data_IF_572579895419
#
_entry.id   IF_572579895419
#
_cell.length_a   1.000
_cell.length_b   1.000
_cell.length_c   1.000
_cell.angle_alpha   90.00
_cell.angle_beta   90.00
_cell.angle_gamma   90.00
#
_symmetry.space_group_name_H-M   'P 1'
#
loop_
_entity.id
_entity.type
_entity.pdbx_description
1 polymer ?
#
# COMPACT_ATOMS: atom_id res chain seq x y z
N UNK A 1 2.08 8.95 -2.05
CA UNK A 1 2.61 8.20 -1.21
C UNK A 1 3.61 6.85 -1.91
N UNK A 2 5.10 7.30 -1.87
CA UNK A 2 5.65 5.84 -2.19
C UNK A 2 5.85 4.90 -1.40
N UNK A 3 5.91 3.52 -2.05
CA UNK A 3 5.75 2.11 -1.42
C UNK A 3 7.12 1.45 -1.86
N UNK A 4 7.50 0.73 -0.55
CA UNK A 4 8.45 -0.33 -0.98
C UNK A 4 8.00 -1.57 0.07
N UNK A 5 7.90 -2.78 -0.27
CA UNK A 5 8.18 -3.81 0.31
C UNK A 5 9.39 -4.53 0.36
N UNK A 6 9.13 -5.57 2.02
CA UNK A 6 10.04 -6.05 2.32
C UNK A 6 9.62 -7.65 2.57
N UNK A 7 10.15 -8.25 2.05
CA UNK A 7 9.47 -9.82 2.25
C UNK A 7 10.36 -10.74 2.23
N UNK A 8 10.60 -12.03 2.86
CA UNK A 8 11.11 -13.31 2.38
C UNK A 8 10.23 -14.13 3.88
N UNK A 9 10.91 -15.14 3.91
CA UNK A 9 10.92 -16.53 5.39
C UNK A 9 11.35 -15.58 6.59
N UNK A 10 10.77 -16.18 7.71
CA UNK A 10 11.18 -15.82 9.18
C UNK A 10 12.34 -16.19 9.20
N UNK A 11 12.98 -14.87 10.10
CA UNK A 11 14.16 -14.35 10.62
C UNK A 11 14.89 -14.29 10.32
N UNK A 12 14.86 -13.88 8.28
CA UNK A 12 16.10 -13.51 7.25
C UNK A 12 15.69 -11.88 7.27
N UNK A 13 15.71 -11.33 8.49
CA UNK A 13 16.20 -9.83 8.61
C UNK A 13 15.15 -8.67 8.47
N UNK A 14 13.81 -9.08 8.01
CA UNK A 14 12.81 -8.48 7.22
C UNK A 14 12.67 -7.17 8.31
N UNK A 15 12.13 -7.37 9.36
CA UNK A 15 11.65 -6.71 10.06
C UNK A 15 12.77 -5.28 10.66
N UNK A 16 14.19 -6.11 10.77
CA UNK A 16 15.25 -5.25 10.90
C UNK A 16 15.41 -3.95 9.68
N UNK A 17 14.92 -4.66 8.63
CA UNK A 17 15.88 -3.78 7.39
C UNK A 17 14.42 -2.91 7.15
N UNK A 18 13.19 -3.13 7.37
CA UNK A 18 12.09 -2.45 7.50
C UNK A 18 12.36 -1.31 8.29
N UNK A 19 12.98 -1.39 9.64
CA UNK A 19 12.94 -0.56 10.75
C UNK A 19 13.77 0.76 10.28
N UNK A 20 14.99 0.25 9.35
CA UNK A 20 16.11 0.99 9.20
C UNK A 20 15.39 1.65 8.21
N UNK A 21 14.69 1.31 7.14
CA UNK A 21 14.78 2.15 5.90
C UNK A 21 13.41 3.31 5.97
N UNK A 22 12.59 3.08 7.45
CA UNK A 22 11.67 3.49 7.74
C UNK A 22 12.11 4.91 8.73
N UNK A 23 13.51 4.32 9.69
CA UNK A 23 14.26 5.33 10.27
C UNK A 23 14.85 6.71 9.43
N UNK A 24 15.29 6.08 8.15
CA UNK A 24 16.47 6.52 7.35
C UNK A 24 15.13 7.80 6.71
N UNK A 25 14.39 7.29 6.39
CA UNK A 25 13.29 8.08 5.43
C UNK A 25 12.82 9.32 6.48
N UNK A 26 12.42 9.03 8.16
CA UNK A 26 11.91 9.97 8.62
C UNK A 26 13.49 10.81 9.30
N UNK A 27 14.34 10.72 8.74
CA UNK A 27 15.75 10.93 9.24
C UNK A 27 15.16 12.15 8.10
N UNK A 28 15.04 12.12 6.55
CA UNK A 28 15.29 12.79 5.71
C UNK A 28 13.59 13.79 5.71
N UNK A 29 13.06 13.79 7.04
CA UNK A 29 11.87 14.44 6.86
C UNK A 29 10.16 13.88 6.41
N UNK A 30 10.19 13.06 6.18
CA UNK A 30 9.17 12.28 5.00
C UNK A 30 8.34 11.77 6.29
N UNK A 31 6.99 11.87 6.51
CA UNK A 31 5.77 10.97 7.41
C UNK A 31 5.88 9.96 6.24
N UNK A 32 6.23 8.79 7.49
CA UNK A 32 6.08 7.27 6.91
C UNK A 32 5.36 6.51 7.49
N UNK A 33 4.48 5.79 6.65
CA UNK A 33 3.53 4.79 7.40
C UNK A 33 4.13 3.31 7.06
N UNK A 34 3.70 2.45 7.77
CA UNK A 34 4.23 0.95 8.00
C UNK A 34 2.79 0.27 7.79
N UNK A 35 2.98 -1.04 7.08
CA UNK A 35 1.96 -2.26 7.32
C UNK A 35 2.81 -3.15 7.56
N UNK A 36 2.35 -4.12 8.64
CA UNK A 36 2.94 -5.82 8.36
C UNK A 36 1.69 -6.91 8.53
N UNK A 37 2.15 -7.63 7.61
CA UNK A 37 1.31 -8.67 6.77
C UNK A 37 1.97 -9.61 8.20
N UNK A 38 0.80 -10.28 8.72
CA UNK A 38 1.26 -11.50 9.65
C UNK A 38 0.08 -12.67 9.58
N UNK A 39 1.34 -13.63 9.17
CA UNK A 39 0.66 -15.01 8.59
C UNK A 39 0.77 -15.92 10.02
N UNK A 40 -0.09 -15.45 10.89
CA UNK A 40 -0.32 -16.46 12.26
C UNK A 40 -1.71 -16.83 12.51
N UNK A 41 -1.78 -17.75 12.08
CA UNK A 41 -3.66 -18.25 12.71
C UNK A 41 -4.08 -17.73 13.90
N UNK A 42 -2.84 -17.78 14.88
CA UNK A 42 -2.98 -17.60 16.33
C UNK A 42 -2.90 -16.30 16.63
N UNK A 43 -2.75 -15.16 15.64
CA UNK A 43 -2.34 -13.81 15.52
C UNK A 43 -3.79 -13.14 15.87
N UNK A 44 -4.04 -12.44 16.81
CA UNK A 44 -5.07 -11.66 17.02
C UNK A 44 -4.53 -10.16 17.63
N UNK A 45 -4.55 -9.17 16.94
CA UNK A 45 -4.85 -7.69 17.11
C UNK A 45 -5.22 -7.23 18.36
N UNK A 46 -6.51 -8.16 19.19
CA UNK A 46 -6.89 -7.77 20.09
C UNK A 46 -7.08 -9.49 21.36
N UNK A 47 -6.84 -8.47 22.41
CA UNK A 47 -7.00 -10.24 23.36
C UNK A 47 -8.63 -10.37 23.39
N UNK A 48 -8.33 -11.76 23.09
CA UNK A 48 -9.69 -12.24 23.72
C UNK A 48 -10.31 -12.16 25.64
N UNK A 49 -12.09 -11.75 25.06
CA UNK A 49 -12.11 -11.04 26.71
C UNK A 49 -11.75 -9.70 27.00
N UNK A 50 -11.01 -9.13 26.54
CA UNK A 50 -11.02 -7.65 26.60
C UNK A 50 -12.31 -7.07 26.13
N UNK A 51 -12.41 -5.81 26.96
CA UNK A 51 -13.39 -4.75 26.70
C UNK A 51 -13.99 -4.18 24.89
N UNK A 52 -12.60 -4.10 24.48
CA UNK A 52 -13.02 -3.65 22.94
C UNK A 52 -13.03 -5.13 21.81
N UNK A 53 -13.06 -6.53 22.63
CA UNK A 53 -12.75 -7.81 21.94
C UNK A 53 -14.44 -8.27 21.81
N UNK A 54 -15.17 -7.40 23.49
CA UNK A 54 -16.32 -7.30 23.33
C UNK A 54 -17.74 -6.76 23.10
N UNK A 55 -17.30 -5.79 22.62
CA UNK A 55 -17.67 -4.65 21.27
C UNK A 55 -17.66 -5.21 20.02
N UNK A 56 -16.30 -6.23 19.86
CA UNK A 56 -16.29 -6.36 18.41
C UNK A 56 -17.23 -7.58 18.29
N UNK A 57 -17.36 -8.58 19.26
CA UNK A 57 -18.15 -9.82 19.60
C UNK A 57 -19.81 -9.50 19.66
N UNK A 58 -20.20 -8.51 20.13
CA UNK A 58 -21.35 -7.85 19.87
C UNK A 58 -21.78 -6.83 18.58
N UNK A 59 -20.95 -7.10 17.78
CA UNK A 59 -21.15 -6.50 15.70
C UNK A 59 -20.78 -5.31 16.11
N UNK A 60 -20.21 -4.24 16.48
CA UNK A 60 -19.53 -3.06 16.47
C UNK A 60 -18.08 -3.24 15.43
N UNK A 61 -17.83 -2.41 13.90
CA UNK A 61 -17.34 -2.99 13.13
C UNK A 61 -16.81 -1.49 12.55
N UNK A 62 -15.83 -1.23 12.42
CA UNK A 62 -14.59 -0.79 13.15
C UNK A 62 -14.83 -0.71 15.03
N UNK A 63 -14.01 -1.30 15.57
CA UNK A 63 -13.80 -0.64 17.27
C UNK A 63 -12.81 -0.34 17.29
N UNK A 64 -12.82 1.68 17.73
CA UNK A 64 -11.91 2.17 18.36
C UNK A 64 -11.10 1.85 19.53
N UNK A 65 -10.31 1.33 20.16
CA UNK A 65 -9.47 1.77 21.08
C UNK A 65 -8.74 2.42 21.09
N UNK A 66 -9.02 3.22 22.52
CA UNK A 66 -8.11 4.41 22.64
C UNK A 66 -7.63 4.25 24.26
N UNK A 67 -6.04 4.00 24.28
CA UNK A 67 -5.50 4.13 25.85
C UNK A 67 -5.25 5.66 25.84
N UNK A 68 -4.38 5.88 26.31
CA UNK A 68 -3.26 7.38 26.81
C UNK A 68 -2.29 7.81 25.91
N UNK A 69 -1.97 6.84 25.60
CA UNK A 69 -0.57 6.96 25.06
C UNK A 69 -0.68 6.55 23.29
N UNK A 70 -1.55 5.28 22.93
CA UNK A 70 -1.65 4.86 21.78
C UNK A 70 -3.42 4.99 21.40
N UNK A 71 -3.98 4.22 19.98
CA UNK A 71 -4.82 3.86 19.79
C UNK A 71 -4.75 2.83 18.56
N UNK A 72 -5.91 2.25 18.61
CA UNK A 72 -5.92 0.61 17.59
C UNK A 72 -7.37 0.75 17.04
N UNK A 73 -7.38 0.51 16.42
CA UNK A 73 -8.59 0.17 15.08
C UNK A 73 -8.66 -1.27 14.46
N UNK A 74 -9.59 -1.90 14.94
CA UNK A 74 -9.38 -3.41 15.22
C UNK A 74 -10.91 -3.77 14.08
N UNK A 75 -10.84 -4.20 12.91
CA UNK A 75 -11.75 -4.55 11.93
C UNK A 75 -12.08 -6.02 11.95
N UNK A 76 -13.01 -6.70 11.85
CA UNK A 76 -13.51 -7.79 11.18
C UNK A 76 -14.25 -8.15 10.35
N UNK A 77 -14.40 -8.76 9.21
CA UNK A 77 -13.04 -9.37 9.16
C UNK A 77 -11.33 -8.59 8.76
N UNK A 78 -10.40 -8.72 8.92
CA UNK A 78 -9.44 -7.93 8.59
C UNK A 78 -9.02 -7.39 7.08
N UNK A 79 -9.07 -5.54 6.80
CA UNK A 79 -9.33 -5.32 5.58
C UNK A 79 -8.36 -5.56 4.73
N UNK A 80 -8.26 -5.77 3.68
CA UNK A 80 -7.99 -6.30 2.45
C UNK A 80 -6.68 -5.14 2.18
N UNK A 81 -5.67 -4.74 1.49
CA UNK A 81 -4.42 -3.78 1.24
C UNK A 81 -4.72 -2.56 0.22
N UNK A 82 -5.60 -2.96 -0.38
CA UNK A 82 -6.60 -1.69 -1.15
C UNK A 82 -7.57 -0.53 0.33
N UNK A 83 -7.81 -1.54 0.52
CA UNK A 83 -8.77 -1.06 2.00
C UNK A 83 -7.76 -0.45 3.52
N UNK A 84 -6.95 -0.86 3.65
CA UNK A 84 -6.26 -0.27 4.21
C UNK A 84 -5.18 1.01 3.95
N UNK A 85 -5.30 1.37 2.94
CA UNK A 85 -4.37 2.23 1.78
C UNK A 85 -5.22 3.42 2.34
N UNK A 86 -6.60 3.61 2.34
CA UNK A 86 -7.98 4.82 2.26
C UNK A 86 -7.42 5.07 4.06
N UNK A 87 -6.57 4.56 5.15
CA UNK A 87 -6.10 4.92 6.13
C UNK A 87 -5.25 5.82 6.05
N UNK A 88 -4.54 5.95 5.18
CA UNK A 88 -3.01 6.06 5.28
C UNK A 88 -2.50 7.70 4.08
N UNK A 89 -2.29 8.65 5.16
CA UNK A 89 -1.72 9.86 4.61
C UNK A 89 -0.48 10.23 5.35
N UNK A 90 0.38 9.41 4.14
CA UNK A 90 1.92 9.81 4.62
C UNK A 90 2.19 9.63 3.29
N UNK A 91 3.99 10.66 3.23
CA UNK A 91 4.70 10.27 1.81
C UNK A 91 5.42 9.24 1.55
N UNK A 92 5.54 8.49 2.27
CA UNK A 92 6.11 6.96 2.47
C UNK A 92 5.38 6.01 2.60
N UNK A 93 5.27 4.63 2.17
CA UNK A 93 4.77 3.36 2.99
C UNK A 93 5.95 1.86 2.67
N UNK A 94 6.45 1.53 4.05
CA UNK A 94 7.26 0.55 4.20
C UNK A 94 6.03 -0.84 4.19
N UNK A 95 6.35 -1.56 3.53
CA UNK A 95 5.27 -2.96 3.98
C UNK A 95 6.02 -4.05 4.46
N UNK A 96 6.03 -4.70 5.45
CA UNK A 96 6.24 -5.85 5.55
C UNK A 96 5.59 -7.21 5.37
N UNK A 97 6.07 -8.19 4.82
CA UNK A 97 5.31 -9.40 4.53
C UNK A 97 4.28 -8.82 2.38
N UNK A 98 3.01 -8.99 2.35
CA UNK A 98 2.39 -8.77 1.19
C UNK A 98 3.08 -9.33 -0.29
N UNK A 99 3.41 -10.53 -0.09
CA UNK A 99 4.56 -11.27 -1.50
C UNK A 99 4.00 -10.84 -2.71
N UNK A 100 2.62 -10.82 -2.81
CA UNK A 100 1.76 -10.45 -4.29
C UNK A 100 1.68 -8.98 -4.43
N UNK A 101 1.57 -8.21 -3.32
CA UNK A 101 1.53 -6.47 -3.53
C UNK A 101 2.20 -5.94 -4.80
N UNK A 102 1.61 -5.34 -5.54
CA UNK A 102 2.02 -4.36 -6.66
C UNK A 102 2.59 -3.54 -6.77
N UNK A 103 3.99 -3.43 -5.51
CA UNK A 103 4.58 -2.40 -5.91
C UNK A 103 6.38 -3.15 -5.87
N UNK A 104 7.59 -2.13 -5.87
CA UNK A 104 8.56 -2.51 -5.83
C UNK A 104 9.23 -3.25 -4.23
N UNK A 105 9.93 -4.25 -4.36
CA UNK A 105 10.25 -4.99 -3.51
C UNK A 105 11.71 -5.38 -3.13
N UNK A 106 12.08 -5.39 -1.73
CA UNK A 106 13.12 -6.27 -0.88
C UNK A 106 13.01 -7.22 -0.84
N UNK A 107 13.72 -8.71 -1.35
CA UNK A 107 13.68 -9.81 -0.80
C UNK A 107 14.79 -10.33 0.31
N UNK A 108 14.29 -10.35 1.41
CA UNK A 108 15.39 -11.14 2.46
C UNK A 108 15.40 -12.42 2.01
N UNK A 109 16.80 -13.28 1.95
CA UNK A 109 16.77 -14.51 1.50
C UNK A 109 17.95 -14.79 2.63
N UNK A 110 17.73 -16.22 3.14
CA UNK A 110 19.46 -16.87 4.19
C UNK A 110 19.88 -17.67 2.84
N UNK A 111 19.58 -18.38 1.79
CA UNK A 111 20.14 -19.26 0.91
C UNK A 111 19.72 -19.13 -0.33
N UNK A 112 19.91 -19.51 -1.56
CA UNK A 112 19.46 -19.78 -2.84
C UNK A 112 18.21 -20.43 -3.14
N UNK A 113 18.07 -21.37 -2.47
CA UNK A 113 16.57 -21.95 -2.35
C UNK A 113 15.55 -20.90 -2.09
N UNK A 114 15.76 -20.06 -1.47
CA UNK A 114 14.64 -19.17 -0.69
C UNK A 114 14.74 -17.81 -2.11
N UNK A 115 15.31 -17.69 -2.56
CA UNK A 115 15.92 -17.24 -3.67
C UNK A 115 15.06 -17.50 -5.14
N UNK A 116 15.53 -18.84 -5.17
CA UNK A 116 14.50 -19.42 -5.99
C UNK A 116 12.85 -19.81 -5.93
N UNK A 117 12.19 -19.44 -5.19
CA UNK A 117 10.70 -20.03 -4.42
C UNK A 117 10.14 -18.47 -4.36
N UNK A 118 10.91 -17.02 -4.08
CA UNK A 118 10.30 -16.36 -3.69
C UNK A 118 10.26 -14.96 -4.83
N UNK A 119 11.26 -15.39 -5.34
CA UNK A 119 12.03 -14.55 -6.22
C UNK A 119 10.67 -14.11 -7.22
N UNK A 120 10.21 -13.14 -7.83
CA UNK A 120 9.02 -12.01 -8.77
C UNK A 120 9.79 -10.84 -9.47
N UNK A 121 9.50 -10.59 -10.80
CA UNK A 121 9.87 -9.56 -11.24
C UNK A 121 10.03 -7.62 -10.74
N UNK A 122 9.40 -7.86 -9.60
CA UNK A 122 8.75 -6.68 -8.65
C UNK A 122 10.12 -6.44 -8.07
N UNK A 123 11.17 -7.26 -7.47
CA UNK A 123 12.17 -7.24 -6.75
C UNK A 123 13.08 -6.66 -7.13
N UNK A 124 13.64 -5.22 -6.98
CA UNK A 124 15.06 -4.74 -6.94
C UNK A 124 16.10 -4.52 -6.24
N UNK A 125 15.85 -5.17 -5.01
CA UNK A 125 17.36 -6.15 -4.33
C UNK A 125 16.88 -6.96 -3.23
N UNK A 126 18.25 -8.04 -3.74
CA UNK A 126 17.86 -8.62 -2.52
C UNK A 126 19.02 -8.72 -1.13
N UNK A 127 18.52 -9.28 0.34
CA UNK A 127 19.33 -9.13 1.11
C UNK A 127 19.31 -10.41 2.64
N UNK A 128 19.84 -9.95 3.45
CA UNK A 128 19.58 -10.97 4.28
C UNK A 128 20.95 -12.06 4.32
N UNK A 129 21.48 -13.11 4.93
CA UNK A 129 22.40 -13.62 4.92
C UNK A 129 22.99 -13.95 3.61
N UNK A 130 22.14 -14.29 2.76
CA UNK A 130 22.83 -14.64 1.30
C UNK A 130 24.06 -13.89 0.61
N UNK A 131 24.10 -12.65 1.46
CA UNK A 131 24.55 -11.57 0.53
C UNK A 131 25.87 -11.43 1.12
N UNK A 132 26.52 -12.22 2.22
CA UNK A 132 27.53 -12.98 2.18
C UNK A 132 28.01 -13.55 1.07
N UNK A 133 27.45 -14.40 0.34
CA UNK A 133 28.10 -15.37 -0.38
C UNK A 133 27.95 -14.86 -1.92
N UNK A 134 26.35 -14.27 -2.28
CA UNK A 134 25.77 -14.05 -3.60
C UNK A 134 25.61 -12.55 -3.34
N UNK A 135 26.54 -11.84 -4.42
CA UNK A 135 26.99 -10.44 -4.92
C UNK A 135 25.85 -9.77 -6.20
N UNK A 136 25.22 -10.58 -7.08
CA UNK A 136 23.77 -10.60 -7.85
C UNK A 136 23.22 -11.82 -7.92
N UNK A 137 22.16 -11.51 -8.20
CA UNK A 137 20.80 -13.26 -8.72
C UNK A 137 20.00 -12.16 -9.91
N UNK A 138 20.39 -13.01 -11.29
CA UNK A 138 19.52 -12.21 -12.25
C UNK A 138 19.44 -10.79 -12.64
N UNK A 139 20.47 -10.48 -12.90
CA UNK A 139 20.93 -8.70 -12.59
C UNK A 139 20.68 -7.91 -11.41
N UNK A 140 19.38 -8.65 -10.71
CA UNK A 140 19.25 -7.90 -9.15
C UNK A 140 20.50 -8.13 -8.17
N UNK A 141 20.70 -6.63 -7.87
CA UNK A 141 22.19 -6.54 -6.56
C UNK A 141 21.58 -7.53 -5.12
N UNK A 142 22.45 -7.70 -4.67
CA UNK A 142 22.29 -9.03 -3.72
C UNK A 142 23.44 -8.06 -2.21
N UNK A 143 22.58 -7.04 -1.44
CA UNK A 143 23.63 -5.84 -0.78
C UNK A 143 22.72 -7.05 0.77
N UNK A 144 24.44 -6.79 1.31
CA UNK A 144 24.06 -6.38 2.62
C UNK A 144 23.73 -5.47 3.61
N UNK A 145 22.88 -5.65 4.34
CA UNK A 145 21.80 -4.70 5.00
C UNK A 145 22.77 -4.03 5.91
N UNK A 146 23.17 -4.92 6.58
CA UNK A 146 24.02 -4.09 7.58
C UNK A 146 25.77 -3.44 7.32
N UNK A 147 26.07 -4.23 6.44
CA UNK A 147 27.26 -3.25 6.01
C UNK A 147 27.11 -2.08 5.03
N UNK A 148 26.06 -2.07 3.82
CA UNK A 148 25.97 -1.38 3.05
C UNK A 148 24.27 -0.92 3.13
N UNK A 149 23.92 -0.86 3.57
CA UNK A 149 22.49 -0.28 4.01
C UNK A 149 22.27 1.06 3.11
N UNK A 150 23.34 2.27 2.61
CA UNK A 150 23.40 3.08 2.12
C UNK A 150 22.48 2.56 0.63
N UNK A 151 23.42 1.67 0.28
CA UNK A 151 22.87 1.26 -0.78
C UNK A 151 22.04 1.02 -1.38
N UNK A 152 21.05 0.37 -0.87
CA UNK A 152 19.59 0.00 -0.27
C UNK A 152 18.58 1.14 -0.92
N UNK A 153 18.95 1.93 0.61
CA UNK A 153 18.18 2.97 0.36
C UNK A 153 18.31 3.74 -0.81
N UNK A 154 19.53 4.48 -1.34
CA UNK A 154 19.22 4.62 -3.01
C UNK A 154 18.90 4.04 -3.86
N UNK A 155 18.52 2.94 -4.06
CA UNK A 155 17.85 2.00 -5.03
C UNK A 155 16.08 2.06 -4.20
N UNK A 156 15.87 1.74 -3.15
CA UNK A 156 14.70 2.36 -2.89
C UNK A 156 13.86 4.03 -3.24
N UNK A 157 15.22 5.09 -3.23
CA UNK A 157 14.84 6.17 -3.65
C UNK A 157 14.48 6.43 -5.16
N UNK A 158 15.49 5.73 -5.41
CA UNK A 158 15.79 5.71 -7.48
C UNK A 158 14.42 5.48 -7.45
N UNK A 159 13.87 4.04 -7.54
CA UNK A 159 13.20 2.75 -7.88
C UNK A 159 11.57 2.79 -7.38
N UNK A 160 11.19 3.44 -6.15
CA UNK A 160 10.08 3.43 -5.26
C UNK A 160 9.01 4.47 -6.40
N UNK A 161 8.28 4.17 -6.54
CA UNK A 161 7.23 5.11 -7.09
C UNK A 161 5.54 5.29 -6.14
N UNK A 162 4.86 6.16 -6.13
CA UNK A 162 3.60 6.45 -5.76
C UNK A 162 2.88 4.83 -5.99
N UNK A 163 2.08 4.58 -4.79
CA UNK A 163 1.95 3.34 -4.96
C UNK A 163 0.41 2.69 -6.04
N UNK A 164 0.58 1.83 -6.95
CA UNK A 164 -0.57 1.26 -7.66
C UNK A 164 -1.86 1.29 -6.61
N UNK A 165 -3.29 1.40 -7.47
CA UNK A 165 -4.03 1.14 -6.28
C UNK A 165 -4.31 -0.11 -5.87
N UNK A 166 -4.03 -1.32 -6.11
CA UNK A 166 -3.80 -2.65 -5.62
C UNK A 166 -5.37 -3.65 -6.33
N UNK A 167 -6.03 -2.82 -6.56
CA UNK A 167 -6.81 -3.09 -7.74
C UNK A 167 -7.10 -4.63 -8.08
N UNK A 168 -8.48 -5.29 -7.88
CA UNK A 168 -8.36 -6.83 -7.96
C UNK A 168 -8.86 -6.61 -9.83
N UNK A 169 -7.93 -6.98 -10.71
CA UNK A 169 -7.68 -7.30 -12.04
C UNK A 169 -9.59 -7.38 -12.45
N UNK A 170 -10.35 -8.02 -11.67
CA UNK A 170 -11.87 -8.14 -12.56
C UNK A 170 -12.44 -6.57 -12.25
N UNK A 171 -12.05 -5.51 -11.81
CA UNK A 171 -12.31 -4.54 -11.12
C UNK A 171 -12.09 -3.81 -11.66
N UNK A 172 -10.54 -3.47 -12.15
CA UNK A 172 -9.54 -2.17 -12.63
C UNK A 172 -8.82 -3.42 -13.67
N UNK A 173 -9.27 -2.82 -15.21
CA UNK A 173 -8.67 -2.86 -16.63
C UNK A 173 -8.56 -1.65 -17.27
N UNK A 174 -8.19 -0.51 -17.06
CA UNK A 174 -8.31 0.56 -17.30
C UNK A 174 -7.70 0.78 -17.87
N UNK A 175 -6.09 0.66 -18.12
CA UNK A 175 -5.15 0.64 -18.33
C UNK A 175 -4.76 -0.37 -19.19
N UNK A 176 -5.11 -1.85 -19.04
CA UNK A 176 -5.75 -2.55 -20.05
C UNK A 176 -4.43 -3.34 -19.39
N UNK A 177 -3.95 -3.55 -18.47
CA UNK A 177 -3.09 -4.37 -17.40
C UNK A 177 -3.25 -4.78 -15.77
N UNK A 178 -2.88 -5.61 -15.13
CA UNK A 178 -3.19 -5.54 -13.85
C UNK A 178 -2.29 -4.47 -13.14
N UNK A 179 -2.13 -4.29 -12.34
CA UNK A 179 -1.54 -3.40 -11.12
C UNK A 179 0.19 -4.04 -10.94
N UNK A 180 -0.05 -5.39 -10.72
CA UNK A 180 0.89 -6.00 -10.91
C UNK A 180 1.88 -6.24 -12.59
N UNK A 181 1.35 -6.31 -13.59
CA UNK A 181 2.00 -6.23 -14.55
C UNK A 181 3.02 -4.22 -14.94
N UNK A 182 1.68 -4.32 -14.76
CA UNK A 182 2.07 -2.26 -14.23
C UNK A 182 3.27 -2.04 -13.63
N UNK A 183 3.34 -2.21 -12.61
CA UNK A 183 4.71 -2.33 -11.46
C UNK A 183 5.68 -2.98 -12.31
N UNK A 184 6.05 -3.95 -13.11
CA UNK A 184 6.98 -4.65 -13.48
C UNK A 184 7.24 -3.95 -14.62
N UNK A 185 6.34 -3.24 -15.64
CA UNK A 185 6.55 -2.20 -16.62
C UNK A 185 7.34 -1.21 -15.83
N UNK A 186 6.96 -0.66 -15.05
CA UNK A 186 7.34 0.96 -14.63
C UNK A 186 8.95 0.03 -14.30
N UNK A 187 9.14 -0.79 -13.42
CA UNK A 187 10.70 -1.24 -13.28
C UNK A 187 11.76 -1.42 -14.18
N UNK A 188 10.96 -1.98 -15.03
CA UNK A 188 11.79 -2.65 -16.48
C UNK A 188 12.11 -0.85 -17.62
N UNK A 189 11.25 0.53 -17.08
CA UNK A 189 11.36 1.83 -18.08
C UNK A 189 10.27 1.59 -19.44
N UNK A 190 9.34 0.67 -19.13
CA UNK A 190 8.61 0.22 -19.77
C UNK A 190 7.13 1.15 -19.92
N UNK A 191 7.16 1.65 -18.92
CA UNK A 191 5.86 2.33 -18.27
C UNK A 191 6.28 3.28 -17.51
N UNK A 192 5.21 3.98 -17.42
CA UNK A 192 5.50 5.35 -16.23
C UNK A 192 4.50 5.47 -15.17
N UNK A 193 4.47 5.54 -13.96
CA UNK A 193 3.57 5.35 -12.82
C UNK A 193 2.11 6.26 -13.37
N UNK A 194 2.60 7.68 -14.14
CA UNK A 194 1.12 8.35 -14.91
C UNK A 194 0.41 7.68 -15.75
N UNK A 195 0.91 6.38 -15.99
CA UNK A 195 0.14 5.81 -17.23
C UNK A 195 -0.71 4.74 -16.68
N UNK A 196 -0.77 4.87 -15.40
CA UNK A 196 -2.08 3.99 -14.44
C UNK A 196 -2.89 4.79 -14.67
N UNK A 197 -4.17 4.89 -14.83
CA UNK A 197 -5.26 6.07 -15.30
C UNK A 197 -6.45 6.07 -13.96
N UNK A 198 -5.91 5.70 -13.36
CA UNK A 198 -7.30 5.55 -12.01
C UNK A 198 -6.47 6.34 -10.99
N UNK A 199 -5.16 6.71 -10.69
CA UNK A 199 -5.18 6.83 -9.64
C UNK A 199 -4.73 8.42 -9.60
N UNK A 200 -4.02 9.43 -10.88
CA UNK A 200 -3.65 10.18 -11.60
C UNK A 200 -4.51 11.11 -11.43
N UNK A 201 -5.96 11.09 -11.24
CA UNK A 201 -7.03 12.22 -11.19
C UNK A 201 -7.70 11.99 -10.29
N UNK A 202 -7.72 11.89 -9.33
CA UNK A 202 -9.01 11.05 -8.06
C UNK A 202 -10.10 12.74 -8.52
N UNK A 203 -10.58 13.42 -9.67
CA UNK A 203 -11.26 14.06 -9.55
C UNK A 203 -12.61 14.41 -8.98
N UNK A 204 -12.88 12.88 -8.69
CA UNK A 204 -14.15 12.47 -7.98
C UNK A 204 -13.67 10.94 -7.12
N UNK A 205 -13.90 11.01 -5.92
CA UNK A 205 -14.53 9.46 -5.47
C UNK A 205 -15.62 9.57 -4.61
N UNK A 206 -16.28 8.17 -5.17
CA UNK A 206 -17.62 7.59 -4.59
C UNK A 206 -17.55 6.13 -4.00
N UNK A 207 -18.44 6.63 -2.73
CA UNK A 207 -18.40 5.18 -1.95
C UNK A 207 -19.63 4.64 -1.93
N UNK A 208 -20.44 4.04 -1.78
CA UNK A 208 -20.99 3.16 -1.55
C UNK A 208 -21.09 2.03 -0.23
N UNK A 209 -22.12 2.62 0.71
CA UNK A 209 -22.64 1.82 1.75
C UNK A 209 -20.63 1.87 2.44
N UNK A 210 -20.04 2.63 2.35
CA UNK A 210 -18.70 3.08 3.11
C UNK A 210 -17.57 2.28 2.19
N UNK A 211 -17.97 1.40 0.87
CA UNK A 211 -17.11 0.98 -0.07
C UNK A 211 -16.89 1.97 -1.02
N UNK A 212 -15.03 2.27 -1.31
CA UNK A 212 -15.08 2.64 -2.52
C UNK A 212 -15.08 2.11 -4.22
N UNK A 213 -16.06 2.34 -4.66
CA UNK A 213 -16.27 2.37 -6.02
C UNK A 213 -15.44 2.78 -6.88
N UNK A 214 -14.61 1.89 -7.41
CA UNK A 214 -13.57 2.13 -8.93
C UNK A 214 -14.48 2.69 -9.78
N UNK A 215 -14.08 3.66 -10.89
CA UNK A 215 -14.55 4.20 -11.70
C UNK A 215 -13.94 4.80 -12.77
N UNK A 216 -13.31 4.24 -13.99
CA UNK A 216 -12.85 4.40 -14.49
C UNK A 216 -12.90 6.01 -15.40
N UNK A 217 -11.46 6.17 -15.35
CA UNK A 217 -11.45 7.81 -15.94
C UNK A 217 -12.27 8.23 -16.88
N UNK A 218 -13.26 7.73 -17.76
CA UNK A 218 -14.42 8.52 -18.87
C UNK A 218 -15.29 8.90 -18.03
N UNK A 219 -15.62 7.54 -17.33
CA UNK A 219 -16.80 7.56 -16.09
C UNK A 219 -16.54 9.06 -14.71
N UNK A 220 -15.10 9.25 -14.37
CA UNK A 220 -14.72 10.02 -13.24
C UNK A 220 -15.28 11.44 -13.80
N UNK A 221 -14.40 11.73 -15.10
CA UNK A 221 -14.67 13.00 -15.60
C UNK A 221 -16.35 13.29 -16.35
N UNK A 222 -17.08 12.20 -16.36
CA UNK A 222 -18.57 12.73 -16.49
C UNK A 222 -19.41 12.86 -15.57
N UNK A 223 -19.03 12.40 -14.56
CA UNK A 223 -19.32 12.98 -13.03
C UNK A 223 -19.23 14.04 -12.18
N UNK A 224 -18.33 13.93 -12.59
CA UNK A 224 -17.48 15.64 -12.09
C UNK A 224 -17.95 16.67 -13.22
N UNK A 225 -17.80 16.78 -14.33
CA UNK A 225 -18.10 17.71 -15.46
C UNK A 225 -20.21 18.20 -14.59
N UNK A 226 -20.57 16.94 -14.42
CA UNK A 226 -21.93 17.10 -14.44
C UNK A 226 -22.35 17.70 -13.19
N UNK A 227 -21.21 17.13 -11.95
CA UNK A 227 -21.68 17.65 -10.75
C UNK A 227 -21.42 19.28 -10.65
N UNK A 228 -20.28 19.58 -11.69
CA UNK A 228 -19.53 20.93 -10.87
C UNK A 228 -20.73 22.41 -11.96
N UNK A 229 -21.01 21.50 -12.96
CA UNK A 229 -22.01 22.41 -13.76
C UNK A 229 -23.52 22.70 -12.70
N UNK A 230 -24.00 21.57 -12.17
CA UNK A 230 -24.89 21.46 -11.45
C UNK A 230 -24.87 22.44 -10.44
N UNK A 231 -23.87 22.34 -10.01
CA UNK A 231 -23.51 23.41 -8.40
C UNK A 231 -23.32 24.64 -9.06
N UNK A 232 -22.33 24.68 -9.81
CA UNK A 232 -21.90 26.18 -10.58
C UNK A 232 -22.55 27.51 -10.05
N UNK A 233 -24.37 27.11 -10.76
CA UNK A 233 -24.99 28.11 -10.97
C UNK A 233 -26.25 28.09 -8.84
N UNK A 234 -25.17 27.41 -8.22
CA UNK A 234 -25.88 28.12 -6.27
C UNK A 234 -24.86 28.80 -6.25
N UNK A 235 -25.87 30.15 -5.05
CA UNK A 235 -25.26 30.66 -4.57
C UNK A 235 -24.45 30.83 -3.21
N UNK A 236 -23.30 30.84 -3.31
CA UNK A 236 -22.06 30.72 -1.95
C UNK A 236 -21.15 29.24 -2.47
N UNK A 237 -21.08 29.08 -3.84
CA UNK A 237 -20.55 28.00 -4.46
C UNK A 237 -19.01 28.27 -4.92
N UNK A 238 -17.98 28.42 -4.80
CA UNK A 238 -16.53 28.54 -5.01
C UNK A 238 -16.23 27.06 -5.66
N UNK A 239 -16.39 26.57 -7.23
CA UNK A 239 -15.71 25.18 -7.97
C UNK A 239 -14.72 25.12 -7.77
N UNK A 240 -14.02 26.22 -6.90
CA UNK A 240 -12.00 25.90 -7.16
C UNK A 240 -11.83 25.09 -5.69
N UNK A 241 -12.87 24.99 -4.60
CA UNK A 241 -13.02 24.28 -3.27
C UNK A 241 -13.06 23.07 -3.77
N UNK A 242 -12.48 22.15 -2.89
CA UNK A 242 -13.02 20.40 -2.62
C UNK A 242 -14.69 20.85 -2.40
N UNK A 243 -15.15 19.50 -2.77
CA UNK A 243 -17.02 19.58 -2.63
C UNK A 243 -17.11 18.16 -2.31
N UNK A 244 -17.71 18.27 -0.89
CA UNK A 244 -18.24 16.61 -0.59
C UNK A 244 -19.65 16.83 -0.96
N UNK A 245 -20.69 15.96 -1.49
CA UNK A 245 -21.66 15.36 -1.49
C UNK A 245 -22.12 14.46 -0.82
N UNK A 246 -23.33 14.42 -0.09
CA UNK A 246 -23.32 13.07 0.78
C UNK A 246 -24.77 12.59 0.19
N UNK A 247 -25.44 11.60 -0.56
CA UNK A 247 -26.94 11.04 -0.60
C UNK A 247 -27.11 9.90 0.58
N UNK A 248 -28.14 10.08 0.94
CA UNK A 248 -28.66 9.02 1.58
C UNK A 248 -29.33 8.18 1.21
N UNK A 249 -29.05 6.78 0.42
CA UNK A 249 -30.07 5.70 0.54
C UNK A 249 -31.70 6.06 0.26
N UNK A 250 -32.31 5.93 -0.99
CA UNK A 250 -33.96 5.61 -0.46
C UNK A 250 -34.27 4.76 0.75
N UNK A 251 -34.99 4.92 1.65
CA UNK A 251 -35.73 4.05 2.46
C UNK A 251 -36.61 2.72 1.62
N UNK A 252 -36.61 1.88 1.54
CA UNK A 252 -38.03 0.98 0.85
C UNK A 252 -38.77 1.18 1.74
#
# INVERSE_FOLDING_TARGET
MKAIGVFGYHHTGKTTLATMLISALKEKGYEVAAIKDIHNENYHSDKEGSNSWRLAEAGANPVFAKGLYDAAVIFHPAPELPDMLHFLNSDWLVIEGFQEAALPKILCAENLGQIKELWNPTVIAISGEISQTLQNYQDIPVIDYKTDFNRILNLVLEKAFDILPQSDPECCSACGKTCYQMTIDILQGKAKREDCVLDNHNSISISIGGKPLTIVPFVQNLFRDTIIAMISNLKGVNPSQDIEIRIKGKDD
#
